data_IF_666309460480
#
_entry.id   IF_666309460480
#
_cell.length_a   1.000
_cell.length_b   1.000
_cell.length_c   1.000
_cell.angle_alpha   90.00
_cell.angle_beta   90.00
_cell.angle_gamma   90.00
#
_symmetry.space_group_name_H-M   'P 1'
#
loop_
_entity.id
_entity.type
_entity.pdbx_description
1 polymer ?
#
# COMPACT_ATOMS: atom_id res chain seq x y z
N UNK A 1 15.76 2.38 -1.84
CA UNK A 1 14.52 1.57 -1.91
C UNK A 1 14.53 0.07 -2.14
N UNK A 2 13.72 -0.73 -1.48
CA UNK A 2 14.07 -2.25 -1.40
C UNK A 2 13.16 -3.29 -2.47
N UNK A 3 12.44 -2.89 -3.39
CA UNK A 3 12.37 -3.21 -4.54
C UNK A 3 12.75 -2.62 -5.96
N UNK A 4 12.62 -3.38 -7.24
CA UNK A 4 12.53 -2.51 -8.05
C UNK A 4 11.94 -2.66 -9.37
N UNK A 5 11.04 -1.82 -9.27
CA UNK A 5 10.00 -1.89 -10.37
C UNK A 5 10.77 -1.17 -11.70
N UNK A 6 11.09 -2.09 -12.99
CA UNK A 6 10.99 -1.96 -14.40
C UNK A 6 10.13 -1.74 -14.87
N UNK A 7 9.37 -0.68 -15.67
CA UNK A 7 8.44 -0.58 -16.69
C UNK A 7 8.68 -1.57 -17.78
N UNK A 8 7.69 -2.78 -18.42
CA UNK A 8 7.94 -3.22 -18.87
C UNK A 8 8.36 -2.33 -20.34
N UNK A 9 7.82 -1.41 -21.09
CA UNK A 9 7.97 -0.46 -21.85
C UNK A 9 9.52 -0.10 -22.04
N UNK A 10 10.39 -0.51 -21.08
CA UNK A 10 12.02 -0.29 -21.15
C UNK A 10 12.37 -1.64 -21.38
N UNK A 11 11.39 -2.71 -21.30
CA UNK A 11 12.37 -3.59 -22.09
C UNK A 11 11.53 -4.18 -23.76
N UNK A 12 10.72 -3.11 -23.84
CA UNK A 12 10.42 -2.96 -25.46
C UNK A 12 11.25 -1.88 -26.18
N UNK A 13 12.08 -1.12 -25.66
CA UNK A 13 12.89 -0.01 -26.15
C UNK A 13 13.60 -0.26 -26.75
N UNK A 14 14.29 0.51 -27.83
CA UNK A 14 14.75 0.55 -29.05
C UNK A 14 16.68 0.29 -28.54
N UNK A 15 16.75 1.17 -27.01
CA UNK A 15 18.30 1.06 -26.40
C UNK A 15 18.09 -0.69 -25.37
N UNK A 16 17.01 -1.39 -25.33
CA UNK A 16 17.71 -2.31 -24.72
C UNK A 16 17.91 -3.31 -25.13
N UNK A 17 16.36 -3.48 -26.49
CA UNK A 17 16.34 -4.49 -27.49
C UNK A 17 17.68 -4.70 -27.96
N UNK A 18 18.48 -3.15 -28.11
CA UNK A 18 19.48 -3.35 -29.28
C UNK A 18 20.98 -3.74 -28.47
N UNK A 19 21.06 -3.47 -26.73
CA UNK A 19 22.46 -3.85 -26.03
C UNK A 19 22.45 -5.46 -26.39
N UNK A 20 23.70 -5.90 -25.98
CA UNK A 20 24.11 -7.13 -26.13
C UNK A 20 23.38 -8.07 -24.58
N UNK A 21 23.42 -8.82 -24.38
CA UNK A 21 22.87 -9.26 -23.21
C UNK A 21 23.43 -9.60 -21.64
N UNK A 22 25.09 -9.23 -22.22
CA UNK A 22 26.00 -8.71 -20.60
C UNK A 22 25.20 -7.31 -20.71
N UNK A 23 25.21 -6.86 -21.54
CA UNK A 23 24.87 -5.36 -21.37
C UNK A 23 23.76 -4.91 -20.77
N UNK A 24 22.67 -6.22 -20.76
CA UNK A 24 21.00 -6.12 -20.00
C UNK A 24 21.94 -6.19 -19.08
N UNK A 25 22.45 -7.51 -18.51
CA UNK A 25 23.01 -8.05 -17.11
C UNK A 25 23.78 -7.20 -16.27
N UNK A 26 24.56 -6.48 -17.09
CA UNK A 26 25.69 -5.20 -16.48
C UNK A 26 24.28 -3.99 -15.58
N UNK A 27 23.64 -3.55 -17.00
CA UNK A 27 22.76 -2.80 -16.28
C UNK A 27 21.65 -2.63 -15.44
N UNK A 28 21.11 -4.15 -15.36
CA UNK A 28 20.32 -4.44 -14.19
C UNK A 28 21.34 -4.42 -13.08
N UNK A 29 22.50 -4.99 -13.18
CA UNK A 29 22.91 -4.86 -11.62
C UNK A 29 23.60 -3.31 -11.26
N UNK A 30 23.53 -2.47 -11.92
CA UNK A 30 23.95 -0.68 -12.09
C UNK A 30 22.46 -0.56 -11.43
N UNK A 31 21.23 -0.67 -11.81
CA UNK A 31 20.28 -0.31 -11.28
C UNK A 31 19.58 -0.64 -10.06
N UNK A 32 20.17 -1.91 -9.24
CA UNK A 32 20.30 -2.26 -8.64
C UNK A 32 21.36 -1.85 -7.44
N UNK A 33 22.33 -1.48 -7.80
CA UNK A 33 23.15 -0.45 -7.07
C UNK A 33 22.11 0.85 -6.37
N UNK A 34 22.08 1.30 -7.90
CA UNK A 34 21.67 2.85 -8.01
C UNK A 34 19.98 3.14 -6.87
N UNK A 35 19.35 1.64 -6.80
CA UNK A 35 18.08 1.99 -6.45
C UNK A 35 18.26 1.27 -5.13
N UNK A 36 19.45 0.84 -4.54
CA UNK A 36 19.55 0.70 -2.97
C UNK A 36 20.52 2.08 -2.37
N UNK A 37 20.61 2.75 -3.14
CA UNK A 37 21.75 3.99 -2.31
C UNK A 37 20.92 4.95 -3.06
N UNK A 38 19.45 5.06 -3.86
CA UNK A 38 18.66 6.45 -4.09
C UNK A 38 19.86 7.74 -4.52
N UNK A 39 20.20 7.40 -5.18
CA UNK A 39 21.09 8.22 -6.28
C UNK A 39 20.85 9.09 -7.36
N UNK A 40 19.53 8.50 -7.89
CA UNK A 40 18.99 9.19 -9.03
C UNK A 40 19.80 8.29 -10.18
N UNK A 41 20.12 7.41 -10.18
CA UNK A 41 20.77 7.24 -11.14
C UNK A 41 22.22 6.91 -11.32
N UNK A 42 22.83 8.13 -10.95
CA UNK A 42 24.22 8.44 -10.82
C UNK A 42 25.35 8.17 -10.04
N UNK A 43 26.43 7.31 -10.02
CA UNK A 43 27.14 6.60 -9.41
C UNK A 43 28.52 7.79 -9.36
N UNK A 44 28.87 8.45 -8.67
CA UNK A 44 29.33 9.72 -8.56
C UNK A 44 31.26 9.11 -8.15
N UNK A 45 32.41 9.68 -9.17
CA UNK A 45 33.33 9.10 -9.40
C UNK A 45 33.52 7.95 -9.41
N UNK A 46 32.59 6.77 -10.30
CA UNK A 46 32.75 5.89 -10.25
C UNK A 46 34.42 5.29 -11.06
N UNK A 47 34.19 6.13 -11.97
CA UNK A 47 35.84 5.55 -13.07
C UNK A 47 36.68 5.62 -11.91
N UNK A 48 37.67 6.06 -11.05
CA UNK A 48 38.10 5.72 -10.03
C UNK A 48 37.96 4.49 -9.25
N UNK A 49 37.10 3.52 -9.65
CA UNK A 49 36.89 2.84 -8.73
C UNK A 49 37.72 1.28 -9.36
N UNK A 50 38.40 0.71 -8.02
CA UNK A 50 39.23 -0.01 -8.06
C UNK A 50 38.20 -1.72 -9.09
N UNK A 51 38.36 -2.47 -9.95
CA UNK A 51 37.42 -3.64 -10.23
C UNK A 51 37.05 -4.61 -9.05
N UNK A 52 37.97 -4.88 -7.73
CA UNK A 52 37.54 -5.67 -6.97
C UNK A 52 36.07 -4.63 -5.70
N UNK A 53 35.83 -3.29 -6.01
CA UNK A 53 34.96 -2.56 -5.70
C UNK A 53 33.68 -2.74 -6.22
N UNK A 54 33.89 -2.62 -8.09
CA UNK A 54 32.92 -2.75 -9.01
C UNK A 54 32.25 -4.64 -8.93
N UNK A 55 32.64 -5.61 -8.76
CA UNK A 55 32.84 -6.64 -8.33
C UNK A 55 31.77 -7.17 -6.99
N UNK A 56 32.24 -6.09 -5.80
CA UNK A 56 31.40 -6.65 -4.34
C UNK A 56 30.30 -5.56 -4.46
N UNK A 57 30.40 -4.55 -4.63
CA UNK A 57 29.31 -3.54 -4.37
C UNK A 57 28.17 -3.68 -5.49
N UNK A 58 29.06 -3.67 -6.65
CA UNK A 58 27.53 -3.71 -7.62
C UNK A 58 27.53 -4.77 -8.46
N UNK A 59 28.46 -6.38 -8.63
CA UNK A 59 28.36 -7.24 -9.03
C UNK A 59 28.77 -7.32 -10.61
N UNK A 60 29.63 -6.13 -11.13
CA UNK A 60 30.16 -6.10 -13.08
C UNK A 60 31.35 -5.73 -12.63
N UNK A 61 32.14 -6.18 -13.41
CA UNK A 61 33.57 -6.29 -13.55
C UNK A 61 33.61 -4.71 -14.19
N UNK A 62 34.96 -4.28 -14.28
CA UNK A 62 35.78 -3.07 -14.52
C UNK A 62 35.67 -2.68 -15.72
N UNK A 63 35.76 -4.09 -16.48
CA UNK A 63 35.43 -4.21 -18.09
C UNK A 63 34.00 -4.60 -18.81
N UNK A 64 33.35 -4.79 -18.06
CA UNK A 64 31.83 -4.57 -18.16
C UNK A 64 31.25 -3.73 -18.24
N UNK A 65 31.92 -2.72 -17.75
CA UNK A 65 31.57 -1.27 -17.74
C UNK A 65 32.33 0.14 -17.92
N UNK A 66 33.44 -0.83 -18.58
CA UNK A 66 34.35 0.73 -19.60
C UNK A 66 33.98 1.16 -20.56
N UNK A 67 33.42 0.35 -21.44
CA UNK A 67 32.51 1.04 -22.43
C UNK A 67 31.38 1.48 -22.53
N UNK A 68 30.61 2.52 -22.85
CA UNK A 68 29.52 2.72 -22.94
C UNK A 68 28.30 2.39 -23.65
N UNK A 69 27.42 2.27 -23.15
CA UNK A 69 26.44 1.58 -24.35
C UNK A 69 24.89 2.49 -24.32
N UNK A 70 23.89 2.06 -24.62
CA UNK A 70 22.63 2.75 -24.81
C UNK A 70 22.29 2.65 -23.14
N UNK A 71 22.31 1.65 -22.37
CA UNK A 71 21.68 1.39 -21.10
C UNK A 71 22.78 2.30 -20.15
N UNK A 72 23.96 2.86 -20.35
CA UNK A 72 24.79 3.84 -19.86
C UNK A 72 25.63 4.58 -19.92
N UNK A 73 26.20 5.65 -19.35
CA UNK A 73 26.65 6.37 -20.11
C UNK A 73 27.67 7.07 -19.40
N UNK A 74 29.27 7.16 -19.69
CA UNK A 74 30.28 7.94 -18.64
C UNK A 74 30.05 9.71 -19.29
N UNK A 75 29.40 10.40 -17.76
CA UNK A 75 29.90 12.17 -17.72
C UNK A 75 30.55 12.21 -16.83
N UNK A 76 32.12 12.43 -17.96
CA UNK A 76 33.22 12.99 -17.47
C UNK A 76 34.07 11.76 -16.13
N UNK A 77 33.83 11.36 -14.94
CA UNK A 77 34.18 10.25 -13.94
C UNK A 77 33.14 9.84 -13.64
N UNK A 78 31.55 10.22 -13.35
CA UNK A 78 30.27 9.63 -13.33
C UNK A 78 29.81 9.14 -14.44
N UNK A 79 29.11 7.73 -13.62
CA UNK A 79 28.48 6.60 -14.45
C UNK A 79 26.57 7.74 -14.24
N UNK A 80 26.00 7.08 -15.39
CA UNK A 80 24.85 7.92 -15.43
C UNK A 80 23.70 6.10 -15.78
N UNK A 81 22.99 6.20 -15.32
CA UNK A 81 22.58 4.73 -16.04
C UNK A 81 20.90 5.00 -16.29
N UNK A 82 20.68 4.68 -17.27
CA UNK A 82 19.38 4.82 -18.15
C UNK A 82 18.34 4.03 -17.55
N UNK A 83 17.20 4.92 -17.29
CA UNK A 83 15.77 4.08 -17.04
C UNK A 83 16.06 3.96 -15.58
N UNK A 84 16.52 5.04 -14.79
CA UNK A 84 16.55 4.97 -13.13
C UNK A 84 15.10 5.35 -13.20
N UNK A 85 14.24 4.86 -12.50
CA UNK A 85 12.96 5.53 -11.53
C UNK A 85 12.95 6.72 -10.36
N UNK A 86 13.25 8.20 -11.04
CA UNK A 86 13.56 8.66 -10.31
C UNK A 86 12.51 9.20 -9.64
N UNK A 87 11.32 9.50 -9.94
CA UNK A 87 9.60 9.62 -9.59
C UNK A 87 9.58 8.99 -8.29
N UNK A 88 9.63 7.73 -9.08
CA UNK A 88 9.86 6.66 -7.51
C UNK A 88 10.43 6.55 -6.15
N UNK A 89 11.88 6.87 -6.60
CA UNK A 89 13.19 7.42 -5.36
C UNK A 89 12.32 8.62 -4.66
N UNK A 90 11.59 9.37 -5.46
CA UNK A 90 10.85 10.90 -5.09
C UNK A 90 10.16 10.44 -4.17
N UNK A 91 9.09 9.62 -4.77
CA UNK A 91 7.75 9.27 -4.04
C UNK A 91 8.06 8.67 -2.14
N UNK A 92 9.59 7.89 -2.29
CA UNK A 92 9.92 7.11 -1.29
C UNK A 92 10.39 7.41 -0.44
N UNK A 93 11.53 8.54 -0.95
CA UNK A 93 12.06 9.60 0.09
C UNK A 93 10.94 10.35 0.74
N UNK A 94 9.56 11.05 0.16
CA UNK A 94 8.65 11.66 0.43
C UNK A 94 7.64 11.20 1.64
N UNK A 95 7.55 9.98 1.33
CA UNK A 95 6.96 8.91 2.43
C UNK A 95 7.80 8.70 3.46
N UNK A 96 9.09 8.40 3.08
CA UNK A 96 9.71 8.49 4.44
C UNK A 96 10.10 9.27 5.43
N UNK A 97 10.03 10.63 4.90
CA UNK A 97 10.14 11.88 4.91
C UNK A 97 8.76 12.20 6.06
N UNK A 98 7.59 11.97 5.80
CA UNK A 98 6.50 11.97 6.23
C UNK A 98 6.35 10.97 7.55
N UNK A 99 6.94 9.32 7.82
CA UNK A 99 7.25 8.34 8.38
C UNK A 99 7.98 9.03 9.76
N UNK A 100 8.92 9.83 9.30
CA UNK A 100 10.04 10.63 10.47
C UNK A 100 9.00 11.68 11.06
N UNK A 101 9.05 12.36 9.91
CA UNK A 101 8.11 13.67 10.94
C UNK A 101 6.37 12.96 12.08
N UNK A 102 5.81 12.21 11.23
CA UNK A 102 4.68 11.42 12.78
C UNK A 102 5.32 10.92 13.70
N UNK A 103 6.48 10.16 13.39
CA UNK A 103 7.22 9.65 14.51
C UNK A 103 7.79 10.46 15.01
N UNK A 104 8.40 11.76 14.93
CA UNK A 104 8.24 13.13 15.89
C UNK A 104 8.02 13.54 16.82
N UNK A 105 6.50 13.81 15.45
CA UNK A 105 5.38 14.18 16.25
C UNK A 105 5.03 13.24 17.75
N UNK A 106 4.64 12.13 17.72
CA UNK A 106 4.24 11.21 18.14
C UNK A 106 5.61 10.74 19.42
N UNK A 107 6.31 11.03 19.02
CA UNK A 107 7.72 11.47 20.44
C UNK A 107 7.49 12.60 20.79
N UNK A 108 6.98 13.54 20.34
CA UNK A 108 7.23 14.41 21.57
C UNK A 108 5.65 15.00 22.16
N UNK A 109 4.68 14.51 21.23
CA UNK A 109 3.65 14.22 22.13
C UNK A 109 3.25 13.11 23.37
N UNK A 110 4.27 12.36 23.30
CA UNK A 110 4.61 11.76 24.88
C UNK A 110 5.19 12.20 25.53
N UNK A 111 6.72 13.57 24.96
CA UNK A 111 7.07 13.92 26.38
C UNK A 111 6.22 14.80 26.65
N UNK A 112 5.27 15.58 26.08
CA UNK A 112 4.07 16.55 26.66
C UNK A 112 3.43 15.93 27.22
N UNK A 113 2.31 14.69 27.07
CA UNK A 113 1.97 14.24 27.68
C UNK A 113 2.61 13.19 29.24
N UNK A 114 3.40 12.75 29.22
CA UNK A 114 4.12 12.45 29.86
C UNK A 114 5.21 13.63 31.03
N UNK A 115 4.66 14.87 30.75
CA UNK A 115 5.03 15.97 31.84
C UNK A 115 4.08 16.64 32.42
N UNK A 116 2.75 15.95 31.72
CA UNK A 116 1.56 16.51 32.36
C UNK A 116 1.40 15.12 33.71
N UNK A 117 1.81 13.98 33.55
CA UNK A 117 1.79 13.63 35.02
C UNK A 117 0.71 12.71 34.79
N UNK A 118 0.42 11.43 33.77
CA UNK A 118 -0.40 10.71 33.14
C UNK A 118 -0.27 9.49 34.31
N UNK A 119 -0.15 9.15 35.20
CA UNK A 119 0.03 8.07 36.00
C UNK A 119 -1.55 8.50 37.38
N UNK A 120 -3.21 7.88 36.66
CA UNK A 120 -4.07 7.92 37.56
C UNK A 120 -3.33 7.12 39.20
N UNK A 121 -3.43 7.82 40.18
CA UNK A 121 -2.88 7.47 41.42
C UNK A 121 -4.33 6.61 41.90
N UNK A 122 -4.50 5.28 41.79
CA UNK A 122 -5.01 4.62 42.56
C UNK A 122 -4.54 4.53 44.44
N UNK A 123 -5.78 5.76 44.78
CA UNK A 123 -5.78 5.89 46.39
C UNK A 123 -5.62 4.52 46.94
N UNK A 124 -4.33 3.41 47.99
CA UNK A 124 -4.56 3.08 48.55
C UNK A 124 -5.22 3.06 49.87
N UNK A 125 -6.21 2.45 50.16
CA UNK A 125 -7.02 2.66 51.41
C UNK A 125 -6.27 1.87 52.69
N UNK A 126 -5.57 2.23 53.66
CA UNK A 126 -4.87 1.62 55.00
C UNK A 126 -5.51 0.61 55.42
N UNK A 127 -4.40 -0.78 55.43
CA UNK A 127 -3.01 -0.98 56.39
C UNK A 127 -4.50 -2.28 57.13
N UNK A 128 -3.11 -2.80 57.71
CA UNK A 128 -1.72 -3.01 57.42
C UNK A 128 -1.28 -5.27 57.74
N UNK A 129 -0.15 -5.78 56.93
CA UNK A 129 0.51 -6.41 58.17
C UNK A 129 0.83 -7.23 57.19
N UNK A 130 2.64 -7.47 57.56
CA UNK A 130 3.21 -8.60 56.86
C UNK A 130 4.30 -8.66 55.87
N UNK A 131 5.72 -7.76 56.17
CA UNK A 131 7.03 -8.77 55.76
C UNK A 131 7.26 -8.71 54.29
N UNK A 132 8.68 -8.13 53.96
CA UNK A 132 9.57 -7.75 53.36
C UNK A 132 10.14 -9.27 52.48
N UNK A 133 10.35 -9.09 51.17
CA UNK A 133 11.64 -9.58 50.69
C UNK A 133 11.74 -9.44 49.17
N UNK A 134 12.97 -8.43 49.48
CA UNK A 134 13.57 -9.12 48.06
C UNK A 134 13.75 -9.25 46.03
N UNK A 135 13.84 -8.11 45.65
CA UNK A 135 14.57 -8.21 44.09
C UNK A 135 14.99 -9.36 43.30
N UNK A 136 14.58 -9.57 42.44
CA UNK A 136 15.69 -10.72 41.24
C UNK A 136 14.94 -10.11 40.17
N UNK A 137 16.03 -9.70 39.42
CA UNK A 137 15.86 -9.79 37.77
C UNK A 137 16.47 -10.67 37.15
N UNK A 138 15.86 -11.66 36.22
CA UNK A 138 16.51 -11.78 34.88
C UNK A 138 15.85 -11.79 33.85
N UNK A 139 16.03 -11.82 32.44
CA UNK A 139 15.45 -11.82 31.15
C UNK A 139 15.17 -13.55 30.84
N UNK A 140 13.64 -13.68 29.97
CA UNK A 140 13.98 -14.37 29.01
C UNK A 140 13.80 -14.29 27.72
N UNK A 141 15.14 -14.88 26.67
CA UNK A 141 15.51 -14.73 25.58
C UNK A 141 14.49 -15.37 24.68
N UNK A 142 14.55 -15.33 23.43
CA UNK A 142 14.31 -15.32 22.35
C UNK A 142 14.39 -16.95 22.09
N UNK A 143 12.92 -17.37 21.44
CA UNK A 143 13.37 -18.60 20.14
C UNK A 143 12.38 -18.23 19.18
N UNK A 144 13.29 -17.94 18.34
CA UNK A 144 13.04 -18.28 16.53
C UNK A 144 13.05 -19.99 16.63
N UNK A 145 12.25 -19.94 15.18
CA UNK A 145 11.85 -21.53 14.93
C UNK A 145 11.01 -21.09 12.89
N UNK A 146 11.91 -20.61 12.21
CA UNK A 146 11.10 -21.11 11.26
C UNK A 146 11.64 -22.16 10.87
N UNK A 147 10.32 -22.55 9.41
CA UNK A 147 10.29 -24.00 8.84
C UNK A 147 9.37 -23.54 7.64
N UNK A 148 10.77 -23.02 6.54
CA UNK A 148 10.40 -23.95 5.10
C UNK A 148 10.05 -25.30 5.21
N UNK A 149 9.13 -25.82 3.70
CA UNK A 149 9.32 -25.55 2.76
C UNK A 149 8.48 -26.06 1.41
N UNK A 150 8.60 -25.84 0.67
CA UNK A 150 8.04 -27.00 -0.90
C UNK A 150 6.23 -27.72 -1.09
N UNK A 151 6.05 -26.95 -1.62
CA UNK A 151 5.98 -26.70 -3.35
C UNK A 151 5.05 -27.77 -4.25
N UNK A 152 4.38 -27.49 -5.29
CA UNK A 152 3.87 -27.74 -6.48
C UNK A 152 3.37 -26.98 -7.78
N UNK A 153 3.83 -27.01 -8.78
CA UNK A 153 3.42 -26.52 -10.09
C UNK A 153 2.11 -27.42 -10.75
N UNK A 154 1.45 -26.32 -11.37
CA UNK A 154 1.07 -26.96 -13.24
C UNK A 154 0.54 -25.63 -13.97
N UNK A 155 1.73 -26.25 -15.00
CA UNK A 155 0.99 -25.37 -16.33
C UNK A 155 -0.23 -25.71 -16.56
N UNK A 156 -1.19 -25.32 -17.51
CA UNK A 156 -1.04 -25.15 -19.08
C UNK A 156 -2.16 -23.84 -19.81
N UNK A 157 -1.55 -23.76 -20.91
CA UNK A 157 -2.18 -23.11 -22.20
C UNK A 157 -3.27 -22.18 -22.27
N UNK A 158 -3.05 -21.47 -23.13
CA UNK A 158 -3.94 -20.13 -23.85
C UNK A 158 -4.45 -20.56 -25.22
N UNK A 159 -5.34 -20.22 -25.91
CA UNK A 159 -5.13 -20.16 -27.23
C UNK A 159 -5.53 -18.31 -27.55
N UNK A 160 -4.74 -17.74 -28.51
CA UNK A 160 -5.20 -16.62 -29.04
C UNK A 160 -6.04 -16.31 -30.16
N UNK A 161 -6.77 -15.39 -30.11
CA UNK A 161 -7.20 -14.99 -31.27
C UNK A 161 -7.33 -13.25 -31.34
N UNK A 162 -6.49 -12.88 -32.94
CA UNK A 162 -6.26 -11.78 -33.29
C UNK A 162 -7.20 -10.81 -33.64
N UNK A 163 -6.63 -9.15 -34.19
CA UNK A 163 -7.20 -7.67 -33.41
C UNK A 163 -8.46 -7.46 -34.74
N UNK A 164 -9.11 -5.84 -34.66
CA UNK A 164 -9.72 -5.13 -35.35
C UNK A 164 -9.98 -3.60 -35.08
N UNK A 165 -9.10 -2.76 -35.84
CA UNK A 165 -9.01 -1.04 -35.17
C UNK A 165 -10.27 -0.48 -34.85
N UNK A 166 -10.28 1.04 -34.83
CA UNK A 166 -10.67 2.15 -34.88
C UNK A 166 -10.34 3.33 -33.81
N UNK A 167 -9.78 4.22 -33.88
CA UNK A 167 -10.14 5.64 -33.54
C UNK A 167 -11.37 6.71 -32.85
N UNK A 168 -10.85 7.04 -31.40
CA UNK A 168 -11.02 8.51 -31.01
C UNK A 168 -12.03 9.36 -31.63
N UNK A 169 -11.92 10.40 -30.70
CA UNK A 169 -11.58 10.59 -29.51
C UNK A 169 -12.74 11.61 -28.51
N UNK A 170 -13.06 11.81 -27.12
CA UNK A 170 -12.42 12.83 -26.10
C UNK A 170 -12.92 13.20 -24.86
N UNK A 171 -11.80 13.22 -23.82
CA UNK A 171 -11.61 14.09 -23.00
C UNK A 171 -10.70 13.90 -21.84
N UNK A 172 -10.30 15.00 -21.85
CA UNK A 172 -9.34 15.08 -20.56
C UNK A 172 -9.48 14.21 -19.35
N UNK A 173 -8.96 13.49 -18.90
CA UNK A 173 -9.20 12.83 -17.52
C UNK A 173 -7.62 12.59 -17.32
N UNK A 174 -6.63 13.43 -16.31
CA UNK A 174 -5.24 13.09 -16.25
C UNK A 174 -5.53 11.67 -15.74
N UNK A 175 -4.71 10.73 -15.94
CA UNK A 175 -4.78 8.93 -15.33
C UNK A 175 -3.86 9.19 -14.36
N UNK A 176 -4.21 9.35 -13.00
CA UNK A 176 -3.33 9.30 -11.77
C UNK A 176 -2.49 7.93 -12.02
N UNK A 177 -1.13 7.84 -11.74
CA UNK A 177 0.15 7.16 -11.95
C UNK A 177 -0.85 5.54 -11.96
N UNK A 178 -1.66 5.39 -11.37
CA UNK A 178 -2.33 3.65 -10.94
C UNK A 178 -2.53 3.11 -12.20
N UNK A 179 -3.36 3.84 -12.92
CA UNK A 179 -4.05 3.05 -14.44
C UNK A 179 -3.61 2.29 -15.32
N UNK A 180 -2.18 2.65 -15.25
CA UNK A 180 -1.36 1.87 -15.92
C UNK A 180 -0.48 0.85 -15.65
N UNK A 181 -0.80 0.17 -14.46
CA UNK A 181 -0.23 -1.35 -13.88
C UNK A 181 -1.39 -2.13 -13.81
N UNK A 182 -3.04 -1.80 -14.62
CA UNK A 182 -3.53 -2.72 -14.34
C UNK A 182 -4.34 -2.84 -16.02
N UNK A 183 -4.69 -3.97 -16.02
CA UNK A 183 -5.50 -4.91 -17.39
C UNK A 183 -6.41 -3.54 -17.15
N UNK A 184 -6.59 -2.84 -18.43
CA UNK A 184 -7.72 -1.31 -18.70
C UNK A 184 -9.11 -1.96 -18.06
N UNK A 185 -9.52 -3.08 -18.42
CA UNK A 185 -10.79 -3.60 -17.38
C UNK A 185 -11.03 -3.46 -15.92
N UNK A 186 -9.87 -4.41 -15.59
CA UNK A 186 -9.79 -4.21 -13.89
C UNK A 186 -9.79 -2.51 -13.62
N UNK A 187 -8.76 -1.99 -13.77
CA UNK A 187 -8.55 -0.43 -13.41
C UNK A 187 -10.21 -0.08 -13.49
N UNK A 188 -10.96 0.15 -14.50
CA UNK A 188 -11.97 0.62 -14.40
C UNK A 188 -13.22 -0.02 -13.53
N UNK A 189 -12.90 -1.14 -12.86
CA UNK A 189 -13.65 -2.09 -12.17
C UNK A 189 -13.50 -1.40 -10.37
N UNK A 190 -12.16 -1.11 -10.65
CA UNK A 190 -12.14 -0.60 -9.10
C UNK A 190 -12.33 0.71 -8.97
N UNK A 191 -12.16 1.59 -10.41
CA UNK A 191 -12.94 3.09 -10.25
C UNK A 191 -14.15 3.21 -10.06
N UNK A 192 -14.84 2.19 -10.12
CA UNK A 192 -16.51 2.19 -10.10
C UNK A 192 -16.72 1.44 -8.65
N UNK A 193 -15.94 0.71 -8.46
CA UNK A 193 -15.51 0.66 -6.60
C UNK A 193 -15.76 1.50 -5.93
N UNK A 194 -14.33 2.21 -6.08
CA UNK A 194 -14.42 3.46 -5.00
C UNK A 194 -15.04 4.32 -5.15
N UNK A 195 -16.05 4.50 -6.81
CA UNK A 195 -16.80 5.53 -6.27
C UNK A 195 -17.94 5.09 -5.72
N UNK A 196 -18.67 3.72 -5.73
CA UNK A 196 -19.56 3.35 -4.84
C UNK A 196 -19.52 3.56 -3.43
N UNK A 197 -18.20 2.98 -2.70
CA UNK A 197 -17.46 3.14 -1.31
C UNK A 197 -17.63 4.41 -1.18
N UNK A 198 -17.30 5.50 -2.00
CA UNK A 198 -17.83 7.10 -1.22
C UNK A 198 -18.81 7.60 -1.55
N UNK A 199 -19.88 6.84 -2.03
CA UNK A 199 -21.02 6.64 -2.10
C UNK A 199 -22.02 6.47 -1.03
N UNK A 200 -21.70 5.90 -0.38
CA UNK A 200 -22.05 5.24 1.40
C UNK A 200 -22.31 6.33 2.59
N UNK A 201 -20.91 7.51 2.46
CA UNK A 201 -21.29 8.43 3.40
C UNK A 201 -21.20 9.84 2.65
N UNK A 202 -21.45 11.13 3.22
CA UNK A 202 -21.34 12.28 2.85
C UNK A 202 -19.99 12.86 2.71
N UNK A 203 -19.73 12.47 3.90
CA UNK A 203 -17.96 12.60 4.49
C UNK A 203 -16.79 12.31 3.58
N UNK A 204 -16.99 10.95 2.90
CA UNK A 204 -16.27 10.69 2.01
C UNK A 204 -16.34 11.13 0.31
N UNK A 205 -17.43 11.31 -0.26
CA UNK A 205 -17.64 12.32 -1.14
C UNK A 205 -16.62 12.90 -1.10
N UNK A 206 -16.18 13.93 -0.37
CA UNK A 206 -15.40 15.39 -0.71
C UNK A 206 -13.96 15.19 -0.64
N UNK A 207 -13.40 13.77 -0.43
CA UNK A 207 -12.13 12.85 -0.34
C UNK A 207 -12.34 11.72 -1.48
N UNK A 208 -12.55 12.24 -2.90
CA UNK A 208 -13.05 11.64 -4.09
C UNK A 208 -11.41 10.52 -4.21
N UNK A 209 -10.59 11.22 -3.65
CA UNK A 209 -9.33 9.64 -4.37
C UNK A 209 -9.05 9.49 -3.12
N UNK A 210 -8.56 8.03 -3.11
CA UNK A 210 -8.58 6.85 -2.13
C UNK A 210 -6.66 7.14 -1.93
N UNK A 211 -6.02 7.45 -0.49
CA UNK A 211 -5.00 7.61 -0.14
C UNK A 211 -4.11 6.35 -0.75
N UNK A 212 -2.55 6.14 -0.43
CA UNK A 212 -1.92 4.86 -0.89
C UNK A 212 -2.17 3.60 0.19
N UNK A 213 -2.77 4.19 1.17
CA UNK A 213 -3.33 3.05 2.44
C UNK A 213 -4.50 2.24 2.17
N UNK A 214 -5.26 3.56 1.61
CA UNK A 214 -6.77 2.80 1.32
C UNK A 214 -7.01 2.20 -0.06
N UNK A 215 -5.71 2.47 -1.15
CA UNK A 215 -5.74 1.87 -2.20
C UNK A 215 -5.34 0.32 -1.90
N UNK A 216 -4.43 0.36 -1.19
CA UNK A 216 -3.75 -1.33 -0.99
C UNK A 216 -4.76 -1.55 0.26
N UNK A 217 -5.34 -1.40 0.90
CA UNK A 217 -6.70 -1.75 1.58
C UNK A 217 -7.81 -1.81 0.77
N UNK A 218 -7.97 -1.33 -0.43
CA UNK A 218 -8.87 -2.04 -1.04
C UNK A 218 -8.76 -3.20 -1.74
N UNK A 219 -7.36 -3.33 -2.46
CA UNK A 219 -6.96 -3.92 -2.82
C UNK A 219 -6.71 -5.47 -2.31
N UNK A 220 -5.97 -5.34 -0.66
CA UNK A 220 -5.96 -6.73 -0.44
C UNK A 220 -7.62 -7.42 0.28
N UNK A 221 -8.76 -6.35 0.22
CA UNK A 221 -10.70 -6.76 0.41
C UNK A 221 -10.94 -7.10 -1.08
N UNK A 222 -10.53 -6.67 -1.92
CA UNK A 222 -10.97 -6.76 -3.24
C UNK A 222 -12.40 -7.38 -3.37
N UNK A 223 -11.59 -8.35 -3.49
CA UNK A 223 -12.63 -9.68 -3.52
C UNK A 223 -14.18 -9.98 -2.85
N UNK A 224 -13.99 -9.61 -1.41
CA UNK A 224 -15.15 -8.98 -0.75
C UNK A 224 -16.04 -8.31 -1.20
N UNK A 225 -15.60 -7.28 -1.80
CA UNK A 225 -16.20 -6.15 -2.02
C UNK A 225 -17.02 -6.74 -3.40
N UNK A 226 -16.17 -7.34 -4.51
CA UNK A 226 -16.99 -7.98 -5.87
C UNK A 226 -18.10 -8.81 -5.21
N UNK A 227 -17.37 -8.80 -4.33
CA UNK A 227 -18.55 -10.79 -3.82
C UNK A 227 -20.15 -9.90 -3.40
N UNK A 228 -20.50 -9.01 -3.00
CA UNK A 228 -21.25 -8.32 -2.47
C UNK A 228 -22.24 -7.42 -3.73
N UNK A 229 -23.76 -8.08 -3.25
CA UNK A 229 -24.35 -8.13 -4.12
C UNK A 229 -25.64 -6.30 -3.57
N UNK A 230 -25.91 -6.34 -4.69
CA UNK A 230 -26.51 -5.11 -4.82
C UNK A 230 -27.49 -5.00 -3.99
N UNK A 231 -28.04 -5.44 -3.47
CA UNK A 231 -29.02 -5.59 -2.06
C UNK A 231 -27.98 -5.61 -0.61
N UNK A 232 -26.82 -6.38 -0.75
CA UNK A 232 -26.05 -5.71 0.61
C UNK A 232 -25.59 -3.92 0.33
N UNK A 233 -24.93 -3.79 -0.81
CA UNK A 233 -24.68 -2.44 -0.98
C UNK A 233 -25.69 -1.49 -0.40
N UNK A 234 -27.47 -1.64 -0.97
CA UNK A 234 -28.23 -0.84 -0.58
C UNK A 234 -28.29 -0.85 1.52
N UNK A 235 -28.29 -2.29 1.65
CA UNK A 235 -28.13 -1.90 2.62
C UNK A 235 -26.92 -1.15 4.00
N UNK A 236 -26.32 -1.18 3.26
CA UNK A 236 -24.63 -0.49 3.52
C UNK A 236 -24.93 1.10 3.47
N UNK A 237 -25.43 1.18 2.43
CA UNK A 237 -26.29 2.41 1.78
C UNK A 237 -27.04 3.15 3.23
N UNK A 238 -27.91 2.48 3.28
CA UNK A 238 -29.22 2.93 4.38
C UNK A 238 -28.63 3.05 5.74
N UNK A 239 -27.69 1.75 6.15
CA UNK A 239 -27.27 1.50 7.05
C UNK A 239 -26.19 2.93 7.82
N UNK A 240 -25.19 3.45 7.12
CA UNK A 240 -24.09 4.31 7.23
C UNK A 240 -24.75 5.90 6.99
N UNK A 241 -26.26 5.77 6.61
CA UNK A 241 -26.59 7.25 6.30
C UNK A 241 -27.73 7.43 7.40
N UNK A 242 -28.26 6.42 8.31
CA UNK A 242 -29.09 6.95 9.54
C UNK A 242 -28.13 6.81 11.01
N UNK A 243 -28.58 8.07 11.08
CA UNK A 243 -27.40 8.14 13.12
C UNK A 243 -28.25 7.18 13.95
N UNK A 244 -27.26 6.88 14.79
CA UNK A 244 -27.78 5.40 15.32
C UNK A 244 -28.07 6.36 16.40
N UNK A 245 -28.93 6.03 17.65
CA UNK A 245 -29.48 7.15 18.52
C UNK A 245 -28.48 6.03 19.51
N UNK A 246 -27.99 6.93 20.67
CA UNK A 246 -27.20 6.74 21.87
C UNK A 246 -27.64 5.58 22.45
N UNK A 247 -29.09 5.43 22.80
CA UNK A 247 -29.06 3.91 23.39
C UNK A 247 -29.17 3.15 22.49
N UNK A 248 -28.67 2.73 21.28
CA UNK A 248 -28.41 1.71 20.40
C UNK A 248 -26.90 1.82 20.38
N UNK A 249 -26.29 2.24 20.99
CA UNK A 249 -24.67 1.76 21.43
C UNK A 249 -24.73 1.10 22.71
N UNK A 250 -23.49 0.48 22.50
CA UNK A 250 -22.78 -0.01 22.06
C UNK A 250 -22.97 -0.97 20.94
N UNK A 251 -24.50 -1.30 20.88
CA UNK A 251 -24.99 -2.87 19.57
C UNK A 251 -24.59 -2.45 18.52
N UNK A 252 -25.02 -1.24 18.15
CA UNK A 252 -24.45 -1.29 16.37
C UNK A 252 -23.60 -0.45 16.15
N UNK A 253 -22.07 -0.50 15.68
CA UNK A 253 -21.18 0.13 15.13
C UNK A 253 -21.45 0.50 13.79
N UNK A 254 -20.66 2.00 13.51
CA UNK A 254 -20.56 2.36 12.12
C UNK A 254 -19.06 3.28 12.22
N UNK A 255 -18.70 2.24 10.70
CA UNK A 255 -16.69 3.30 11.01
C UNK A 255 -16.95 4.72 10.92
N UNK A 256 -16.19 5.19 11.25
CA UNK A 256 -16.22 6.70 11.22
C UNK A 256 -15.66 7.37 10.05
N UNK A 257 -14.47 6.14 9.59
CA UNK A 257 -13.77 6.56 7.91
C UNK A 257 -13.88 5.41 7.10
N UNK A 258 -13.23 6.05 5.73
CA UNK A 258 -13.05 4.73 4.72
C UNK A 258 -12.39 3.71 4.94
N UNK A 259 -10.93 4.26 5.89
CA UNK A 259 -10.02 3.08 5.93
C UNK A 259 -10.70 1.80 7.29
N UNK A 260 -11.19 2.25 7.90
CA UNK A 260 -11.73 1.24 8.75
C UNK A 260 -12.86 0.49 8.22
N UNK A 261 -13.85 1.10 6.81
CA UNK A 261 -14.79 0.30 6.04
C UNK A 261 -13.59 -0.98 5.78
N UNK A 262 -13.01 -0.16 4.93
CA UNK A 262 -12.33 -1.27 4.00
C UNK A 262 -11.65 -2.46 4.81
N UNK A 263 -11.11 -2.76 5.99
CA UNK A 263 -10.59 -3.68 6.67
C UNK A 263 -12.03 -4.43 7.62
N UNK A 264 -12.96 -3.71 7.65
CA UNK A 264 -13.77 -4.67 8.31
C UNK A 264 -15.53 -4.73 7.55
N UNK A 265 -15.72 -4.71 6.53
CA UNK A 265 -16.35 -4.68 5.80
C UNK A 265 -17.46 -5.52 5.88
N UNK A 266 -17.22 -7.13 6.29
CA UNK A 266 -18.05 -8.02 6.69
C UNK A 266 -18.46 -7.83 8.26
N UNK A 267 -17.45 -7.50 8.91
CA UNK A 267 -18.64 -6.91 10.46
C UNK A 267 -19.60 -6.10 10.34
N UNK A 268 -19.36 -4.91 9.64
CA UNK A 268 -20.22 -3.68 9.54
C UNK A 268 -21.80 -4.14 8.82
N UNK A 269 -21.18 -5.06 7.58
CA UNK A 269 -22.65 -6.22 6.92
C UNK A 269 -23.23 -6.92 8.14
N UNK A 270 -22.32 -6.83 9.13
CA UNK A 270 -23.05 -7.80 10.13
C UNK A 270 -23.86 -7.22 10.96
N UNK A 271 -23.20 -5.91 11.04
CA UNK A 271 -23.78 -4.62 12.04
C UNK A 271 -25.52 -4.49 11.40
N UNK A 272 -25.00 -4.01 9.99
CA UNK A 272 -26.11 -3.36 9.07
C UNK A 272 -27.31 -4.05 9.02
N UNK A 273 -27.11 -6.27 8.99
CA UNK A 273 -28.22 -6.75 8.76
C UNK A 273 -28.98 -6.87 10.46
N UNK A 274 -28.07 -7.30 11.57
CA UNK A 274 -28.59 -6.66 13.01
C UNK A 274 -29.94 -5.47 13.07
N UNK A 275 -29.14 -4.42 12.62
CA UNK A 275 -30.23 -3.27 12.41
C UNK A 275 -31.45 -3.54 12.09
N UNK A 276 -31.22 -3.61 10.55
CA UNK A 276 -32.21 -3.91 10.04
C UNK A 276 -33.38 -4.63 10.76
N UNK A 277 -33.25 -5.39 11.19
CA UNK A 277 -34.21 -6.66 12.09
C UNK A 277 -34.54 -6.11 12.87
N UNK A 278 -34.01 -5.03 13.92
CA UNK A 278 -34.19 -4.38 15.13
C UNK A 278 -35.29 -3.23 14.60
N UNK A 279 -34.58 -2.38 13.45
CA UNK A 279 -35.92 -1.52 12.63
C UNK A 279 -36.94 -1.63 12.55
N UNK A 280 -36.84 -3.14 12.02
CA UNK A 280 -38.30 -3.82 11.80
C UNK A 280 -38.97 -4.43 12.68
N UNK A 281 -38.47 -4.89 13.72
CA UNK A 281 -39.26 -5.18 14.82
C UNK A 281 -39.72 -3.48 15.56
N UNK A 282 -38.69 -2.98 15.74
CA UNK A 282 -39.18 -1.08 16.20
C UNK A 282 -40.78 -0.56 15.19
N UNK A 283 -40.77 -1.02 13.91
CA UNK A 283 -41.69 -0.08 13.68
C UNK A 283 -40.69 1.43 12.81
N UNK A 284 -39.67 1.02 12.70
CA UNK A 284 -38.59 2.05 12.21
C UNK A 284 -38.50 2.00 10.87
N UNK A 285 -38.90 3.39 10.09
CA UNK A 285 -38.60 3.17 8.53
C UNK A 285 -37.33 3.07 8.32
N UNK A 286 -36.75 2.24 7.32
CA UNK A 286 -35.16 2.10 7.40
C UNK A 286 -34.67 2.76 5.71
N UNK A 287 -35.80 3.13 5.05
CA UNK A 287 -35.43 3.56 3.95
C UNK A 287 -35.33 2.49 1.91
N UNK A 288 -35.30 1.31 2.59
CA UNK A 288 -35.59 0.03 1.95
C UNK A 288 -36.60 -0.55 1.10
N UNK A 289 -37.44 0.02 2.03
CA UNK A 289 -38.92 -0.74 1.55
C UNK A 289 -39.75 -0.30 0.28
N UNK A 290 -38.64 -0.42 -0.81
CA UNK A 290 -38.92 0.06 -2.03
C UNK A 290 -38.82 -0.82 -3.68
N UNK A 291 -39.05 -2.12 -2.78
CA UNK A 291 -38.42 -3.24 -3.71
C UNK A 291 -39.96 -4.91 -3.21
N UNK A 292 -40.81 -4.59 -3.30
CA UNK A 292 -41.16 -5.88 -2.99
C UNK A 292 -43.02 -5.70 -3.55
N UNK A 293 -43.80 -5.66 -4.45
CA UNK A 293 -44.91 -5.73 -4.86
C UNK A 293 -45.10 -7.32 -5.41
#
# INVERSE_FOLDING_TARGET
MNWININVTVLDSEEFLGAEPTERATWLCLLRYCVGQENGGRMHQAKQWKDRKWQQVVRVTSKEISTDCDLWNWEGEDLVVRFYPEEKEAEVKHLRSIGKQTSEAKKAAARTNGAKGGRPTIQPTDKPNGTEQETHAEPIERKEKGKELEGEEREQDAPALAPKNSASPTSEHQPDGWSNRMPTEQARDFDKLQSRINALHPSWRKRPHFSRIEQDELFANSRIFFDLKDQDWALLSAYMAVEIPESWSPKFWQPDNRSVLLKSVTDVLGHADRWKRESKRRGVATGLEGGAA
#
